data_IF_361865666114
#
_entry.id   IF_361865666114
#
_cell.length_a   1.000
_cell.length_b   1.000
_cell.length_c   1.000
_cell.angle_alpha   90.00
_cell.angle_beta   90.00
_cell.angle_gamma   90.00
#
_symmetry.space_group_name_H-M   'P 1'
#
loop_
_entity.id
_entity.type
_entity.pdbx_description
1 polymer ?
#
# COMPACT_ATOMS: atom_id res chain seq x y z
N UNK A 1 -2.82 26.01 52.83
CA UNK A 1 -1.54 25.46 51.25
C UNK A 1 -1.96 23.82 50.72
N UNK A 2 -2.57 23.27 51.08
CA UNK A 2 -3.12 22.34 50.41
C UNK A 2 -4.02 22.12 49.72
N UNK A 3 -4.96 23.16 49.32
CA UNK A 3 -5.73 23.54 48.28
C UNK A 3 -4.87 23.92 47.18
N UNK A 4 -3.73 24.50 47.09
CA UNK A 4 -2.74 24.72 45.83
C UNK A 4 -2.51 23.42 44.68
N UNK A 5 -1.64 22.53 46.07
CA UNK A 5 -1.29 21.24 45.40
C UNK A 5 -2.46 20.31 44.62
N UNK A 6 -3.66 20.60 45.57
CA UNK A 6 -4.67 19.66 44.48
C UNK A 6 -5.42 20.13 43.17
N UNK A 7 -4.79 21.67 43.25
CA UNK A 7 -5.21 22.10 41.55
C UNK A 7 -4.25 21.80 40.70
N UNK A 8 -3.17 21.38 40.92
CA UNK A 8 -1.98 20.95 40.21
C UNK A 8 -1.72 19.70 39.84
N UNK A 9 -2.02 18.94 40.90
CA UNK A 9 -2.18 17.42 40.42
C UNK A 9 -3.39 17.19 39.95
N UNK A 10 -4.69 17.90 39.67
CA UNK A 10 -5.63 17.79 38.92
C UNK A 10 -5.23 18.42 37.10
N UNK A 11 -4.46 19.23 36.94
CA UNK A 11 -3.96 19.92 36.14
C UNK A 11 -3.07 19.31 35.04
N UNK A 12 -2.44 18.56 35.65
CA UNK A 12 -1.72 17.20 35.23
C UNK A 12 -1.89 16.35 34.82
N UNK A 13 -3.12 15.96 35.53
CA UNK A 13 -3.55 14.35 35.22
C UNK A 13 -4.92 15.12 33.77
N UNK A 14 -5.07 15.87 33.57
CA UNK A 14 -5.90 16.37 32.46
C UNK A 14 -5.09 16.63 31.29
N UNK A 15 -3.92 17.29 31.73
CA UNK A 15 -2.95 17.59 30.57
C UNK A 15 -2.15 16.31 29.84
N UNK A 16 -2.41 15.23 30.78
CA UNK A 16 -1.56 13.93 30.15
C UNK A 16 -2.97 13.18 29.74
N UNK A 17 -4.01 13.19 29.84
CA UNK A 17 -5.28 12.93 29.42
C UNK A 17 -5.40 13.46 27.55
N UNK A 18 -5.19 14.69 27.81
CA UNK A 18 -5.38 15.43 26.63
C UNK A 18 -4.43 14.78 25.45
N UNK A 19 -3.00 14.91 25.62
CA UNK A 19 -2.17 14.77 25.12
C UNK A 19 -1.98 13.05 24.90
N UNK A 20 -2.63 12.12 24.92
CA UNK A 20 -2.83 11.00 24.47
C UNK A 20 -4.00 10.99 23.59
N UNK A 21 -5.06 12.22 23.12
CA UNK A 21 -6.01 12.07 22.72
C UNK A 21 -5.32 13.43 21.00
N UNK A 22 -4.46 13.78 21.09
CA UNK A 22 -3.57 14.59 19.43
C UNK A 22 -3.58 13.16 18.65
N UNK A 23 -4.61 13.67 17.42
CA UNK A 23 -4.13 12.57 16.04
C UNK A 23 -2.77 13.17 15.82
N UNK A 24 -1.43 12.26 15.70
CA UNK A 24 -0.35 12.23 15.45
C UNK A 24 -0.48 12.41 14.25
N UNK A 25 0.36 13.90 13.70
CA UNK A 25 -0.16 14.42 12.19
C UNK A 25 0.51 12.88 11.04
N UNK A 26 -0.82 12.36 10.49
CA UNK A 26 -0.58 11.31 10.08
C UNK A 26 0.38 11.68 8.12
N UNK A 27 1.53 11.61 8.25
CA UNK A 27 2.10 11.47 6.40
C UNK A 27 1.60 10.35 6.22
N UNK A 28 0.76 10.33 5.16
CA UNK A 28 0.37 9.95 3.97
C UNK A 28 1.33 9.98 2.82
N UNK A 29 1.63 8.29 2.30
CA UNK A 29 2.20 8.54 1.02
C UNK A 29 1.10 8.02 -0.13
N UNK A 30 1.14 8.39 -1.22
CA UNK A 30 0.45 8.31 -2.46
C UNK A 30 0.87 6.99 -2.85
N UNK A 31 0.23 6.01 -3.47
CA UNK A 31 0.16 5.01 -4.28
C UNK A 31 -0.17 5.23 -5.70
N UNK A 32 0.77 4.55 -6.65
CA UNK A 32 0.18 4.48 -7.88
C UNK A 32 -1.05 3.90 -8.27
N UNK A 33 -1.96 4.45 -8.55
CA UNK A 33 -2.93 4.15 -9.29
C UNK A 33 -3.25 2.51 -10.17
N UNK A 34 -3.05 1.40 -10.09
CA UNK A 34 -3.03 0.29 -11.14
C UNK A 34 -4.25 0.22 -11.66
N UNK A 35 -5.65 0.50 -11.40
CA UNK A 35 -6.95 0.32 -12.24
C UNK A 35 -7.37 1.79 -13.04
N UNK A 36 -6.97 2.28 -14.20
CA UNK A 36 -7.64 3.11 -15.39
C UNK A 36 -8.62 3.60 -15.11
N UNK A 37 -10.32 2.75 -14.51
CA UNK A 37 -11.65 2.66 -14.35
C UNK A 37 -12.01 3.18 -13.72
N UNK A 38 -11.63 3.81 -12.61
CA UNK A 38 -12.01 4.45 -11.19
C UNK A 38 -12.59 5.80 -11.97
N UNK A 39 -13.79 6.46 -12.07
CA UNK A 39 -14.87 7.27 -12.60
C UNK A 39 -14.53 8.03 -11.04
N UNK A 40 -14.80 9.15 -11.53
CA UNK A 40 -15.04 10.36 -10.01
C UNK A 40 -13.71 10.38 -8.94
N UNK A 41 -12.57 10.21 -9.50
CA UNK A 41 -11.21 10.44 -8.63
C UNK A 41 -11.55 11.87 -8.50
N UNK A 42 -11.17 13.03 -9.36
CA UNK A 42 -11.09 14.56 -9.21
C UNK A 42 -9.31 14.38 -8.89
N UNK A 43 -8.87 13.87 -9.66
CA UNK A 43 -7.14 13.05 -9.28
C UNK A 43 -6.42 13.41 -8.04
N UNK A 44 -7.26 12.95 -7.31
CA UNK A 44 -6.93 12.37 -6.40
C UNK A 44 -6.30 10.82 -6.22
N UNK A 45 -5.42 10.51 -5.15
CA UNK A 45 -4.69 9.58 -5.20
C UNK A 45 -5.53 8.06 -4.51
N UNK A 46 -5.13 7.31 -4.32
CA UNK A 46 -4.75 6.15 -2.92
C UNK A 46 -3.86 6.66 -1.51
N UNK A 47 -3.84 6.77 -0.64
CA UNK A 47 -2.95 6.87 0.72
C UNK A 47 -2.38 5.79 0.99
N UNK A 48 -1.47 5.81 1.51
CA UNK A 48 -1.21 4.23 2.61
C UNK A 48 -1.08 5.58 3.82
N UNK A 49 -2.00 5.25 4.72
CA UNK A 49 -2.35 6.35 5.98
C UNK A 49 -3.00 5.32 7.20
N UNK A 50 -2.17 4.58 7.86
CA UNK A 50 -1.96 3.69 8.50
C UNK A 50 -2.78 3.97 10.12
N UNK A 51 -2.75 5.32 10.49
CA UNK A 51 -3.99 6.13 11.47
C UNK A 51 -5.21 6.00 11.00
N UNK A 52 -5.65 5.88 9.51
CA UNK A 52 -6.96 5.93 8.91
C UNK A 52 -7.27 4.69 8.96
N UNK A 53 -6.58 4.08 7.47
CA UNK A 53 -6.95 2.54 7.90
C UNK A 53 -6.43 1.79 8.62
N UNK A 54 -6.79 0.37 8.85
CA UNK A 54 -6.61 -1.39 9.07
C UNK A 54 -5.50 -1.63 8.19
N UNK A 55 -4.53 -2.75 8.65
CA UNK A 55 -3.55 -3.47 8.03
C UNK A 55 -3.93 -3.96 6.32
N UNK A 56 -3.20 -4.10 5.58
CA UNK A 56 -3.82 -4.88 4.57
C UNK A 56 -4.27 -3.30 3.31
N UNK A 57 -5.10 -2.13 4.18
CA UNK A 57 -5.50 -1.77 3.46
C UNK A 57 -4.92 0.05 2.71
N UNK A 58 -5.81 0.80 2.03
CA UNK A 58 -4.89 1.99 1.55
C UNK A 58 -6.56 3.21 1.60
N UNK A 59 -6.45 4.43 1.85
CA UNK A 59 -7.02 5.56 2.15
C UNK A 59 -8.07 5.96 0.30
N UNK A 60 -8.61 5.14 -0.05
CA UNK A 60 -9.19 5.53 -1.51
C UNK A 60 -10.04 6.51 -1.44
N UNK A 61 -10.07 7.54 -1.94
CA UNK A 61 -11.12 8.39 -2.82
C UNK A 61 -12.42 7.74 -3.04
N UNK A 62 -13.24 8.55 -2.31
CA UNK A 62 -14.69 7.60 -2.84
C UNK A 62 -15.52 8.40 -3.33
N UNK A 63 -16.94 8.18 -3.77
CA UNK A 63 -17.75 8.59 -5.04
C UNK A 63 -18.40 10.12 -4.90
N UNK A 64 -17.34 10.50 -4.02
CA UNK A 64 -18.00 12.80 -3.52
C UNK A 64 -16.69 13.07 -3.83
N UNK A 65 -16.81 14.25 -3.74
CA UNK A 65 -15.53 14.98 -3.85
C UNK A 65 -14.75 15.08 -2.70
N UNK A 66 -15.24 14.92 -1.14
CA UNK A 66 -14.17 14.83 0.05
C UNK A 66 -14.35 13.76 0.51
N UNK A 67 -15.11 12.27 -0.01
CA UNK A 67 -15.35 11.49 0.45
C UNK A 67 -14.04 10.58 0.63
N UNK A 68 -13.87 9.71 1.27
CA UNK A 68 -12.99 8.16 1.78
C UNK A 68 -13.39 7.53 2.36
N UNK A 69 -12.76 6.42 1.37
CA UNK A 69 -12.91 5.28 1.97
C UNK A 69 -11.79 4.42 2.06
N UNK A 70 -11.41 3.60 3.49
CA UNK A 70 -10.79 2.47 3.45
C UNK A 70 -11.02 1.07 2.89
N UNK A 71 -10.29 0.67 1.40
CA UNK A 71 -10.52 -0.39 1.06
C UNK A 71 -9.11 -0.96 0.43
N UNK A 72 -9.27 -2.74 0.73
CA UNK A 72 -8.32 -3.56 -0.03
C UNK A 72 -7.10 -2.90 -0.87
N UNK A 73 -6.16 -2.68 -0.49
CA UNK A 73 -4.77 -2.99 -1.45
C UNK A 73 -4.89 -3.46 -2.61
N UNK A 74 -4.36 -2.87 -4.06
CA UNK A 74 -4.33 -4.00 -4.97
C UNK A 74 -4.01 -5.46 -4.91
N UNK A 75 -4.39 -6.26 -5.31
CA UNK A 75 -3.96 -7.99 -4.75
C UNK A 75 -4.61 -8.36 -3.81
N UNK A 76 -4.89 -7.09 -2.82
CA UNK A 76 -5.93 -7.94 -1.68
C UNK A 76 -7.08 -8.30 -1.99
N UNK A 77 -7.68 -8.98 -1.00
CA UNK A 77 -8.98 -9.82 -1.09
C UNK A 77 -9.84 -9.44 0.53
N UNK A 78 -10.69 -8.68 1.06
CA UNK A 78 -11.51 -8.63 1.78
C UNK A 78 -12.39 -9.87 1.73
N UNK A 79 -11.81 -10.45 3.55
CA UNK A 79 -12.41 -11.37 3.89
C UNK A 79 -13.67 -11.13 5.02
N UNK A 80 -14.95 -11.42 4.52
CA UNK A 80 -15.96 -10.87 5.33
C UNK A 80 -16.15 -11.10 6.50
N UNK A 81 -15.91 -12.74 6.82
CA UNK A 81 -15.63 -13.08 8.05
C UNK A 81 -14.43 -12.70 9.36
N UNK A 82 -13.02 -12.59 8.75
CA UNK A 82 -12.30 -11.46 9.46
C UNK A 82 -12.12 -10.28 9.91
N UNK A 83 -12.84 -9.50 8.84
CA UNK A 83 -12.97 -8.40 8.36
C UNK A 83 -11.90 -7.80 8.10
N UNK A 84 -10.63 -7.78 7.49
CA UNK A 84 -9.48 -7.99 7.40
C UNK A 84 -9.52 -8.27 5.55
N UNK A 85 -8.45 -7.08 5.27
CA UNK A 85 -8.08 -8.09 3.87
C UNK A 85 -6.67 -8.70 3.68
N UNK A 86 -6.54 -9.45 2.81
CA UNK A 86 -5.44 -11.06 2.61
C UNK A 86 -5.16 -10.82 1.68
N UNK A 87 -3.74 -11.00 1.02
CA UNK A 87 -3.14 -10.82 -0.28
C UNK A 87 -3.49 -12.07 -0.95
N UNK A 88 -3.93 -12.43 -2.11
CA UNK A 88 -4.78 -13.16 -2.70
C UNK A 88 -3.51 -14.28 -2.99
N UNK A 89 -4.33 -15.83 -3.18
CA UNK A 89 -3.24 -16.61 -3.19
C UNK A 89 -2.43 -17.04 -2.02
N UNK A 90 -2.64 -16.33 -0.57
CA UNK A 90 -2.05 -16.22 0.26
C UNK A 90 -2.81 -17.58 1.09
N UNK A 91 -2.32 -17.90 2.01
CA UNK A 91 -3.27 -18.65 3.40
C UNK A 91 -3.97 -17.43 3.69
N UNK A 92 -3.98 -16.78 4.39
CA UNK A 92 -4.70 -15.73 4.78
C UNK A 92 -5.33 -16.54 6.39
N UNK A 93 -6.93 -16.17 6.41
CA UNK A 93 -7.46 -17.00 6.63
C UNK A 93 -7.87 -18.50 6.79
N UNK A 94 -7.45 -19.02 6.28
CA UNK A 94 -7.58 -20.11 5.53
C UNK A 94 -6.90 -21.14 6.29
N UNK A 95 -7.60 -22.44 6.01
CA UNK A 95 -6.31 -23.80 6.99
C UNK A 95 -5.11 -24.24 6.10
N UNK A 96 -4.30 -24.46 6.81
CA UNK A 96 -3.30 -24.90 6.24
C UNK A 96 -3.39 -25.48 4.72
N UNK A 97 -2.25 -25.76 4.15
CA UNK A 97 -2.67 -25.88 2.97
C UNK A 97 -3.50 -25.53 1.81
N UNK A 98 -3.96 -24.47 2.20
CA UNK A 98 -5.16 -23.52 1.56
C UNK A 98 -4.56 -22.01 1.64
N UNK A 99 -5.17 -21.42 0.44
CA UNK A 99 -5.12 -20.01 0.14
C UNK A 99 -6.72 -19.52 -0.33
N UNK A 100 -6.53 -18.31 -0.21
CA UNK A 100 -7.78 -17.44 -0.49
C UNK A 100 -7.91 -16.75 -1.67
N UNK A 101 -8.90 -17.43 -2.83
CA UNK A 101 -8.79 -17.02 -4.09
C UNK A 101 -10.47 -16.30 -4.50
N UNK A 102 -10.55 -15.24 -5.54
CA UNK A 102 -11.57 -14.69 -5.67
C UNK A 102 -12.27 -15.58 -7.18
N UNK A 103 -13.05 -16.18 -7.07
CA UNK A 103 -13.89 -16.60 -8.44
C UNK A 103 -14.16 -15.99 -9.34
N UNK A 104 -13.90 -15.71 -10.75
CA UNK A 104 -14.35 -14.82 -11.95
C UNK A 104 -15.81 -14.61 -11.92
N UNK A 105 -17.01 -15.83 -11.55
CA UNK A 105 -18.01 -15.13 -11.16
C UNK A 105 -18.53 -15.33 -9.65
N UNK A 106 -17.74 -14.95 -8.80
CA UNK A 106 -18.21 -14.64 -7.08
C UNK A 106 -17.25 -13.01 -6.67
N UNK A 107 -18.30 -12.57 -5.93
CA UNK A 107 -18.32 -11.10 -5.12
C UNK A 107 -17.37 -11.51 -3.81
N UNK A 108 -17.27 -13.15 -3.10
CA UNK A 108 -16.82 -13.26 -1.96
C UNK A 108 -15.68 -14.78 -2.39
N UNK A 109 -14.80 -13.85 -2.03
CA UNK A 109 -13.72 -14.86 -1.99
C UNK A 109 -13.33 -16.36 -0.93
N UNK A 110 -13.07 -17.60 -1.52
CA UNK A 110 -13.20 -18.02 -0.78
C UNK A 110 -11.56 -19.50 -0.50
N UNK A 111 -11.32 -20.17 0.40
CA UNK A 111 -10.45 -20.77 0.38
C UNK A 111 -10.20 -21.66 -0.17
N UNK A 112 -9.28 -21.89 -1.43
CA UNK A 112 -8.80 -23.25 -1.78
C UNK A 112 -7.78 -23.96 -1.86
N UNK A 113 -7.90 -25.35 -1.78
CA UNK A 113 -6.25 -26.07 -1.78
C UNK A 113 -5.52 -25.96 -2.87
N UNK A 114 -4.31 -25.26 -2.02
CA UNK A 114 -3.08 -24.55 -2.96
C UNK A 114 -2.48 -26.13 -3.18
N UNK A 115 -2.38 -26.33 -4.67
CA UNK A 115 -1.74 -27.41 -5.50
C UNK A 115 -0.18 -27.79 -4.52
N UNK A 116 0.32 -26.77 -4.21
CA UNK A 116 1.29 -26.83 -3.91
C UNK A 116 1.71 -27.17 -2.29
N UNK A 117 0.59 -26.57 -1.80
CA UNK A 117 0.43 -27.05 -0.16
C UNK A 117 1.64 -26.43 1.12
N UNK A 118 2.42 -25.14 0.34
CA UNK A 118 2.88 -24.55 1.56
C UNK A 118 2.22 -23.03 0.95
N UNK A 119 2.45 -22.22 1.70
CA UNK A 119 1.55 -20.43 1.73
C UNK A 119 3.32 -20.11 0.85
N UNK A 120 2.57 -18.94 0.00
CA UNK A 120 3.34 -18.12 -0.93
C UNK A 120 4.02 -18.89 -2.35
N UNK A 121 3.35 -20.31 -2.38
CA UNK A 121 3.68 -21.06 -3.98
C UNK A 121 2.29 -21.23 -4.24
N UNK A 122 2.57 -20.99 -5.78
CA UNK A 122 1.07 -21.48 -6.52
C UNK A 122 1.82 -22.24 -7.79
N UNK A 123 0.83 -22.90 -8.45
CA UNK A 123 1.03 -23.48 -9.50
C UNK A 123 1.46 -22.53 -10.98
N UNK A 124 2.88 -22.55 -11.12
CA UNK A 124 3.05 -21.76 -12.44
C UNK A 124 3.68 -22.46 -13.31
N UNK A 125 3.44 -22.45 -14.84
CA UNK A 125 3.66 -23.51 -15.81
C UNK A 125 4.01 -25.06 -15.51
N UNK A 126 3.04 -25.32 -14.66
CA UNK A 126 3.17 -26.90 -13.82
C UNK A 126 4.02 -27.14 -12.92
N UNK A 127 4.57 -25.96 -12.56
CA UNK A 127 5.74 -26.53 -11.05
C UNK A 127 5.25 -25.24 -10.02
N UNK A 128 5.90 -25.38 -8.84
CA UNK A 128 5.09 -24.83 -7.59
C UNK A 128 6.50 -23.73 -7.35
N UNK A 129 6.22 -22.41 -7.85
CA UNK A 129 6.85 -21.27 -8.11
C UNK A 129 6.56 -20.65 -6.86
N UNK A 130 7.65 -19.63 -6.45
CA UNK A 130 7.16 -18.62 -5.46
C UNK A 130 6.68 -17.47 -5.29
N UNK A 131 5.84 -17.02 -5.23
CA UNK A 131 5.26 -15.57 -5.52
C UNK A 131 6.75 -14.37 -4.92
N UNK A 132 6.76 -13.51 -6.03
CA UNK A 132 7.54 -12.28 -5.84
C UNK A 132 8.75 -13.13 -6.16
N UNK A 133 9.18 -14.09 -6.93
CA UNK A 133 10.45 -14.62 -7.07
C UNK A 133 10.46 -14.11 -8.68
N UNK A 134 11.69 -13.65 -9.08
CA UNK A 134 12.23 -13.08 -10.49
C UNK A 134 12.57 -14.85 -11.43
N UNK A 135 12.92 -15.49 -10.73
CA UNK A 135 13.36 -16.68 -11.43
C UNK A 135 12.49 -17.64 -13.10
N UNK A 136 10.74 -17.35 -12.63
CA UNK A 136 10.03 -18.21 -13.16
C UNK A 136 9.99 -16.96 -14.34
N UNK A 137 10.35 -15.50 -14.04
CA UNK A 137 10.17 -14.43 -15.08
C UNK A 137 11.86 -13.94 -15.76
N UNK A 138 12.52 -14.51 -15.54
CA UNK A 138 14.02 -14.16 -16.27
C UNK A 138 14.13 -14.61 -17.71
N UNK A 139 13.20 -14.61 -18.47
CA UNK A 139 12.56 -14.94 -19.62
C UNK A 139 12.50 -13.35 -20.35
N UNK A 140 12.24 -12.65 -19.63
CA UNK A 140 11.96 -10.89 -19.78
C UNK A 140 13.11 -10.52 -19.68
N UNK A 141 14.05 -10.62 -19.42
CA UNK A 141 15.56 -9.79 -19.63
C UNK A 141 15.52 -8.93 -21.17
N UNK A 142 15.30 -7.65 -20.81
CA UNK A 142 15.99 -6.68 -19.70
C UNK A 142 15.09 -6.21 -18.55
N UNK A 143 14.06 -6.90 -18.95
CA UNK A 143 12.77 -6.21 -18.18
C UNK A 143 12.60 -6.98 -16.32
N UNK A 144 12.89 -6.14 -15.97
CA UNK A 144 12.90 -6.99 -14.08
C UNK A 144 11.39 -7.18 -14.18
N UNK A 145 11.25 -8.23 -14.15
CA UNK A 145 9.88 -9.00 -13.58
C UNK A 145 9.69 -9.86 -12.50
N UNK A 146 8.66 -10.25 -11.76
CA UNK A 146 8.95 -11.12 -10.58
C UNK A 146 7.30 -11.50 -11.07
N UNK A 147 7.11 -13.13 -10.50
CA UNK A 147 6.06 -13.80 -10.32
C UNK A 147 4.97 -13.29 -9.38
N UNK A 148 3.86 -12.57 -9.92
CA UNK A 148 3.00 -11.77 -9.01
C UNK A 148 1.61 -11.86 -9.47
N UNK A 149 0.70 -11.32 -8.28
CA UNK A 149 -0.93 -11.32 -8.67
C UNK A 149 -0.88 -10.02 -9.40
N UNK A 150 -1.89 -10.16 -10.77
CA UNK A 150 -2.70 -9.05 -10.83
C UNK A 150 -3.48 -8.67 -10.23
N UNK A 151 -3.41 -7.31 -10.37
CA UNK A 151 -4.30 -6.57 -8.76
C UNK A 151 -5.80 -6.44 -9.68
N UNK A 152 -5.93 -6.31 -10.89
CA UNK A 152 -7.45 -6.31 -11.48
C UNK A 152 -7.79 -7.11 -11.80
N UNK A 153 -7.27 -8.14 -12.68
CA UNK A 153 -7.46 -9.31 -13.12
C UNK A 153 -7.26 -10.92 -11.92
N UNK A 154 -6.79 -10.54 -10.62
CA UNK A 154 -6.27 -11.61 -9.89
C UNK A 154 -5.64 -12.96 -10.49
N UNK A 155 -5.31 -12.67 -11.60
CA UNK A 155 -4.01 -14.20 -12.57
C UNK A 155 -2.78 -13.54 -11.81
N UNK A 156 -2.23 -14.77 -11.90
CA UNK A 156 -0.66 -15.09 -11.67
C UNK A 156 -0.12 -14.83 -12.65
N UNK A 157 0.60 -14.26 -12.55
CA UNK A 157 1.48 -14.29 -14.04
C UNK A 157 3.05 -13.44 -13.85
N UNK A 158 4.04 -13.23 -14.98
CA UNK A 158 4.99 -11.83 -14.50
C UNK A 158 5.01 -10.25 -14.24
N UNK A 159 5.22 -10.17 -13.66
CA UNK A 159 4.58 -8.40 -13.54
C UNK A 159 5.93 -7.60 -13.03
N UNK A 160 5.90 -6.67 -13.90
CA UNK A 160 6.92 -5.93 -13.87
C UNK A 160 6.67 -4.51 -12.28
N UNK A 161 7.00 -4.35 -11.22
CA UNK A 161 6.35 -3.71 -10.49
C UNK A 161 7.29 -2.23 -10.15
N UNK A 162 8.15 -2.06 -11.36
CA UNK A 162 8.55 -0.64 -11.72
C UNK A 162 8.17 0.20 -12.71
N UNK A 163 7.03 0.33 -12.10
CA UNK A 163 6.66 1.87 -12.85
C UNK A 163 6.80 2.58 -11.55
N UNK A 164 7.95 2.69 -10.97
CA UNK A 164 8.54 3.68 -10.28
C UNK A 164 8.99 4.52 -11.31
N UNK A 165 8.80 5.70 -11.77
CA UNK A 165 9.49 7.03 -12.09
C UNK A 165 9.97 7.18 -10.84
N UNK A 166 11.52 6.56 -10.73
CA UNK A 166 12.81 6.17 -10.02
C UNK A 166 12.71 7.32 -8.98
N UNK A 167 12.28 6.91 -7.86
CA UNK A 167 12.19 8.09 -6.85
C UNK A 167 13.89 8.67 -6.61
N UNK A 168 14.95 7.75 -7.84
CA UNK A 168 15.86 8.55 -8.01
C UNK A 168 15.70 8.80 -9.57
N UNK A 169 14.61 10.07 -9.96
CA UNK A 169 14.39 10.27 -11.51
C UNK A 169 16.05 9.80 -12.37
N UNK A 170 15.66 9.22 -13.62
CA UNK A 170 16.89 9.32 -14.57
C UNK A 170 16.56 10.97 -15.13
N UNK A 171 16.96 11.95 -14.16
CA UNK A 171 17.02 13.28 -14.34
C UNK A 171 18.51 13.07 -14.10
N UNK A 172 19.41 13.00 -14.72
CA UNK A 172 20.62 13.14 -14.13
C UNK A 172 21.04 14.04 -12.95
N UNK A 173 21.86 13.90 -12.21
CA UNK A 173 21.80 15.27 -10.71
C UNK A 173 21.65 16.64 -11.98
N UNK A 174 21.53 17.46 -12.11
CA UNK A 174 21.81 18.91 -12.42
C UNK A 174 22.46 19.53 -11.07
N UNK A 175 23.51 18.81 -11.44
CA UNK A 175 24.70 19.73 -9.89
C UNK A 175 24.55 21.51 -10.77
N UNK A 176 23.77 21.99 -9.73
CA UNK A 176 23.69 23.16 -9.47
C UNK A 176 25.11 23.98 -9.61
N UNK A 177 25.77 25.34 -10.27
CA UNK A 177 27.29 25.62 -10.06
C UNK A 177 27.11 25.93 -8.34
N UNK A 178 28.46 26.16 -8.29
CA UNK A 178 28.67 26.59 -6.65
C UNK A 178 28.23 28.19 -6.60
N UNK A 179 27.11 28.22 -5.42
CA UNK A 179 26.66 29.44 -4.85
C UNK A 179 25.53 29.59 -5.41
N UNK A 180 24.64 28.44 -6.07
CA UNK A 180 23.23 28.07 -6.36
C UNK A 180 22.76 27.00 -5.65
N UNK A 181 21.57 26.79 -5.32
CA UNK A 181 20.37 26.41 -4.83
C UNK A 181 19.11 25.86 -6.33
N UNK A 182 18.80 24.85 -5.40
CA UNK A 182 17.48 23.97 -6.84
C UNK A 182 16.52 25.10 -6.20
N UNK A 183 15.48 25.41 -6.41
CA UNK A 183 13.91 26.10 -6.82
C UNK A 183 12.96 24.91 -6.87
N UNK A 184 12.03 24.71 -5.97
CA UNK A 184 10.80 24.13 -6.31
C UNK A 184 10.75 23.77 -7.59
N UNK A 185 10.56 24.42 -8.61
CA UNK A 185 10.61 24.26 -10.00
C UNK A 185 11.62 23.50 -10.64
N UNK A 186 12.55 22.90 -9.89
CA UNK A 186 14.10 22.26 -10.38
C UNK A 186 15.08 23.10 -11.05
N UNK A 187 14.69 24.65 -11.15
CA UNK A 187 16.04 25.57 -11.77
C UNK A 187 16.89 25.69 -10.26
N UNK A 188 18.07 26.52 -10.98
CA UNK A 188 18.75 26.18 -10.15
C UNK A 188 19.23 28.45 -9.64
N UNK A 189 18.88 28.55 -8.94
CA UNK A 189 18.87 30.16 -8.57
C UNK A 189 19.92 30.24 -7.21
N UNK A 190 20.37 31.54 -7.15
CA UNK A 190 21.13 32.05 -6.43
C UNK A 190 21.18 31.82 -4.94
N UNK A 191 21.52 31.61 -4.45
CA UNK A 191 21.44 31.69 -2.53
C UNK A 191 21.55 33.25 -2.75
N UNK A 192 20.29 33.83 -2.48
CA UNK A 192 20.24 35.06 -1.98
C UNK A 192 20.90 35.23 -0.40
N UNK A 193 21.53 36.37 -0.37
CA UNK A 193 22.61 36.67 0.71
C UNK A 193 21.54 37.11 1.84
#
# INVERSE_FOLDING_TARGET
>A
MCSLNILMLTCLVISVAIANKMPKGSIGFPEPEEDPNLVNKDNRQPVFLPAMCPENELYYPGDQKDDWICDCRPAYLFHPKSDSCWPAYRKGPCEDGHYLVLKSDSAIPVCERNPCSVDSYVLFNGRCERLADPVPCRHLWPIPATLAVNSTTLAIGCRSHINFPSRFGEVPPQICPPGCKRSVNGKCVPIAA
#
